data_IF_326556633021
#
_entry.id   IF_326556633021
#
_cell.length_a   1.000
_cell.length_b   1.000
_cell.length_c   1.000
_cell.angle_alpha   90.00
_cell.angle_beta   90.00
_cell.angle_gamma   90.00
#
_symmetry.space_group_name_H-M   'P 1'
#
loop_
_entity.id
_entity.type
_entity.pdbx_description
1 polymer ?
#
# COMPACT_ATOMS: atom_id res chain seq x y z
N UNK A 1 40.03 -38.24 67.52
CA UNK A 1 38.93 -38.45 67.03
C UNK A 1 38.15 -37.28 66.23
N UNK A 2 38.50 -35.96 66.44
CA UNK A 2 37.64 -34.51 66.15
C UNK A 2 37.37 -34.87 65.04
N UNK A 3 38.95 -34.80 63.92
CA UNK A 3 38.55 -34.72 62.69
C UNK A 3 37.76 -35.13 61.78
N UNK A 4 37.32 -36.06 62.00
CA UNK A 4 36.75 -37.30 61.20
C UNK A 4 34.89 -36.78 61.29
N UNK A 5 34.48 -35.97 62.08
CA UNK A 5 33.30 -35.29 62.73
C UNK A 5 33.33 -34.42 61.63
N UNK A 6 34.23 -33.48 61.58
CA UNK A 6 34.01 -31.99 60.47
C UNK A 6 34.19 -32.09 59.17
N UNK A 7 34.74 -33.16 58.70
CA UNK A 7 34.51 -33.65 57.30
C UNK A 7 33.08 -34.04 56.97
N UNK A 8 32.35 -34.96 57.40
CA UNK A 8 31.21 -35.50 57.62
C UNK A 8 30.29 -34.56 57.29
N UNK A 9 30.16 -32.90 58.52
CA UNK A 9 29.15 -32.54 58.55
C UNK A 9 29.61 -31.62 57.30
N UNK A 10 30.27 -31.26 56.94
CA UNK A 10 30.87 -30.84 55.71
C UNK A 10 30.16 -31.12 54.13
N UNK A 11 30.18 -32.22 54.15
CA UNK A 11 30.10 -32.69 53.25
C UNK A 11 28.15 -33.22 52.82
N UNK A 12 27.58 -33.23 54.40
CA UNK A 12 25.97 -33.16 53.86
C UNK A 12 25.55 -31.96 53.80
N UNK A 13 26.25 -30.45 54.46
CA UNK A 13 25.92 -29.32 53.93
C UNK A 13 26.01 -28.91 52.44
N UNK A 14 26.96 -29.70 52.04
CA UNK A 14 27.13 -29.46 50.40
C UNK A 14 26.03 -30.50 49.58
N UNK A 15 26.12 -30.98 50.05
CA UNK A 15 24.31 -32.24 49.22
C UNK A 15 23.65 -31.74 49.89
N UNK A 16 22.86 -31.30 51.13
CA UNK A 16 21.83 -30.23 50.79
C UNK A 16 21.71 -29.36 50.59
N UNK A 17 22.97 -28.37 50.15
CA UNK A 17 22.69 -27.08 49.45
C UNK A 17 22.29 -27.41 47.99
N UNK A 18 23.46 -28.36 47.25
CA UNK A 18 23.02 -28.99 45.99
C UNK A 18 21.91 -29.73 45.46
N UNK A 19 21.28 -29.96 46.64
CA UNK A 19 19.32 -30.33 45.91
C UNK A 19 18.58 -29.45 46.50
N UNK A 20 19.23 -28.11 47.04
CA UNK A 20 18.50 -27.37 47.31
C UNK A 20 18.28 -26.64 45.83
N UNK A 21 19.57 -25.99 45.64
CA UNK A 21 19.66 -25.51 44.60
C UNK A 21 19.05 -26.10 43.15
N UNK A 22 19.20 -27.27 42.87
CA UNK A 22 18.44 -28.30 41.93
C UNK A 22 17.02 -27.91 42.00
N UNK A 23 16.68 -27.92 43.23
CA UNK A 23 14.75 -27.94 43.31
C UNK A 23 14.12 -26.13 42.70
N UNK A 24 15.00 -25.44 42.93
CA UNK A 24 14.79 -24.35 42.86
C UNK A 24 15.09 -23.74 41.51
N UNK A 25 16.22 -23.89 40.57
CA UNK A 25 16.76 -24.19 39.55
C UNK A 25 15.42 -24.99 38.53
N UNK A 26 14.91 -26.28 38.77
CA UNK A 26 13.83 -26.96 38.27
C UNK A 26 12.42 -26.38 38.28
N UNK A 27 12.56 -25.52 39.42
CA UNK A 27 10.89 -25.19 39.99
C UNK A 27 10.90 -23.96 39.02
N UNK A 28 12.24 -23.30 38.96
CA UNK A 28 12.01 -21.77 37.59
C UNK A 28 11.94 -22.11 36.04
N UNK A 29 12.40 -23.25 35.66
CA UNK A 29 12.46 -23.81 34.79
C UNK A 29 10.63 -24.66 34.32
N UNK A 30 10.77 -25.15 35.49
CA UNK A 30 8.77 -24.97 35.28
C UNK A 30 8.14 -24.17 35.34
N UNK A 31 8.08 -22.86 36.00
CA UNK A 31 7.59 -21.78 36.06
C UNK A 31 7.81 -21.07 34.32
N UNK A 32 9.17 -20.74 33.69
CA UNK A 32 9.12 -20.75 32.43
C UNK A 32 8.84 -21.40 31.77
N UNK A 33 8.28 -22.94 31.73
CA UNK A 33 8.11 -23.61 30.43
C UNK A 33 6.05 -23.16 30.66
N UNK A 34 5.61 -23.19 31.66
CA UNK A 34 4.42 -22.54 32.02
C UNK A 34 3.94 -21.12 31.69
N UNK A 35 4.53 -20.54 31.14
CA UNK A 35 4.88 -18.71 30.27
C UNK A 35 4.85 -19.24 29.03
N UNK A 36 5.33 -20.19 28.42
CA UNK A 36 5.36 -20.40 26.80
C UNK A 36 4.33 -21.49 26.67
N UNK A 37 3.78 -21.86 27.15
CA UNK A 37 1.98 -22.22 27.17
C UNK A 37 0.79 -21.59 27.16
N UNK A 38 0.99 -19.95 27.48
CA UNK A 38 -0.16 -19.33 27.51
C UNK A 38 -0.02 -18.61 26.13
N UNK A 39 -1.18 -18.94 25.38
CA UNK A 39 -1.76 -17.73 24.15
C UNK A 39 -1.37 -18.63 22.88
N UNK A 40 -1.35 -19.65 22.79
CA UNK A 40 -2.01 -20.12 21.54
C UNK A 40 -3.35 -20.10 21.19
N UNK A 41 -4.10 -19.13 21.26
CA UNK A 41 -5.40 -18.81 20.24
C UNK A 41 -5.78 -19.27 19.47
N UNK A 42 -5.49 -20.51 19.08
CA UNK A 42 -5.71 -20.94 18.01
C UNK A 42 -7.13 -19.75 17.39
N UNK A 43 -6.78 -19.47 16.19
CA UNK A 43 -7.84 -18.28 15.46
C UNK A 43 -9.12 -19.67 14.87
N UNK A 44 -10.02 -19.75 15.35
CA UNK A 44 -10.98 -20.79 14.63
C UNK A 44 -10.77 -20.28 12.84
N UNK A 45 -10.86 -21.19 12.52
CA UNK A 45 -11.44 -21.12 11.13
C UNK A 45 -12.52 -20.47 10.96
N UNK A 46 -12.94 -19.84 9.89
CA UNK A 46 -13.86 -18.97 9.05
C UNK A 46 -14.53 -19.41 8.63
N UNK A 47 -16.04 -19.79 8.83
CA UNK A 47 -17.15 -20.14 7.81
C UNK A 47 -17.10 -19.90 7.09
N UNK A 48 -17.59 -21.10 5.62
CA UNK A 48 -17.60 -20.11 4.47
C UNK A 48 -19.42 -18.99 4.43
N UNK A 49 -19.85 -19.36 5.33
CA UNK A 49 -20.94 -18.34 5.21
C UNK A 49 -20.25 -16.73 6.16
N UNK A 50 -19.69 -16.65 7.30
CA UNK A 50 -18.86 -15.87 7.73
C UNK A 50 -17.93 -15.27 6.83
N UNK A 51 -17.32 -16.16 6.15
CA UNK A 51 -16.41 -15.35 4.74
C UNK A 51 -17.20 -15.18 4.02
N UNK A 52 -18.18 -14.99 3.17
CA UNK A 52 -19.42 -14.38 2.54
C UNK A 52 -20.08 -13.28 2.78
N UNK A 53 -20.25 -13.07 3.89
CA UNK A 53 -21.21 -11.77 4.65
C UNK A 53 -20.04 -10.65 5.24
N UNK A 54 -18.40 -11.25 5.48
CA UNK A 54 -17.20 -10.38 5.48
C UNK A 54 -17.03 -9.59 4.03
N UNK A 55 -17.02 -10.93 3.40
CA UNK A 55 -16.60 -10.11 1.75
C UNK A 55 -17.91 -9.78 0.95
N UNK A 56 -19.32 -9.58 1.23
CA UNK A 56 -20.22 -8.64 0.74
C UNK A 56 -20.33 -7.48 1.72
N UNK A 57 -20.39 -7.68 2.62
CA UNK A 57 -20.03 -6.14 3.43
C UNK A 57 -19.09 -5.55 2.78
N UNK A 58 -17.57 -5.93 2.49
CA UNK A 58 -16.35 -5.29 2.08
C UNK A 58 -16.54 -4.98 0.57
N UNK A 59 -17.54 -5.88 -0.10
CA UNK A 59 -18.13 -4.93 -1.35
C UNK A 59 -18.81 -3.61 -1.15
N UNK A 60 -19.38 -4.21 -0.35
CA UNK A 60 -20.59 -2.81 -0.25
C UNK A 60 -20.08 -1.58 0.42
N UNK A 61 -19.19 -1.71 1.30
CA UNK A 61 -18.33 -0.89 1.71
C UNK A 61 -17.25 0.15 0.31
N UNK A 62 -16.68 -0.49 -0.26
CA UNK A 62 -16.14 -0.42 -1.17
C UNK A 62 -16.73 0.64 -2.19
N UNK A 63 -17.81 -0.33 -2.85
CA UNK A 63 -18.86 0.62 -3.46
C UNK A 63 -19.09 1.77 -3.07
N UNK A 64 -19.42 1.86 -1.67
CA UNK A 64 -19.39 3.26 -0.97
C UNK A 64 -18.31 4.39 -1.21
N UNK A 65 -17.32 3.69 -1.14
CA UNK A 65 -16.56 4.54 -1.31
C UNK A 65 -16.11 4.88 -2.34
N UNK A 66 -15.41 4.29 -3.48
CA UNK A 66 -15.81 4.61 -4.92
C UNK A 66 -17.02 5.75 -5.41
N UNK A 67 -17.76 5.31 -4.97
CA UNK A 67 -19.13 6.54 -5.35
C UNK A 67 -19.01 7.65 -4.96
N UNK A 68 -18.26 7.98 -3.46
CA UNK A 68 -18.31 9.09 -2.69
C UNK A 68 -17.13 10.00 -3.31
N UNK A 69 -15.70 8.94 -3.97
CA UNK A 69 -14.54 9.67 -4.13
C UNK A 69 -15.21 10.32 -5.61
N UNK A 70 -16.10 9.36 -6.60
CA UNK A 70 -16.66 10.17 -7.60
C UNK A 70 -17.02 11.33 -7.49
N UNK A 71 -18.46 11.36 -6.48
CA UNK A 71 -18.93 12.87 -5.99
C UNK A 71 -18.01 13.45 -5.87
N UNK A 72 -16.62 13.77 -5.24
CA UNK A 72 -15.90 14.88 -4.99
C UNK A 72 -15.01 15.02 -5.63
N UNK A 73 -14.50 14.30 -6.73
CA UNK A 73 -14.03 14.48 -8.47
C UNK A 73 -15.18 14.89 -9.10
N UNK A 74 -16.43 14.91 -9.25
CA UNK A 74 -17.50 15.48 -10.47
C UNK A 74 -17.57 17.08 -9.34
N UNK A 75 -17.87 16.93 -8.16
CA UNK A 75 -17.55 18.35 -7.49
C UNK A 75 -16.69 19.00 -8.00
N UNK A 76 -15.44 18.57 -8.05
CA UNK A 76 -13.98 19.30 -8.15
C UNK A 76 -14.07 19.78 -9.86
N UNK A 77 -14.33 19.06 -10.93
CA UNK A 77 -14.51 19.06 -12.17
C UNK A 77 -15.72 20.63 -12.41
N UNK A 78 -16.70 20.18 -12.05
CA UNK A 78 -17.29 21.10 -11.93
C UNK A 78 -17.13 22.62 -11.75
N UNK A 79 -16.05 22.53 -10.39
CA UNK A 79 -15.65 23.99 -9.78
C UNK A 79 -14.63 25.05 -10.94
N UNK A 80 -14.00 23.88 -11.65
CA UNK A 80 -13.27 24.34 -12.18
C UNK A 80 -13.30 24.46 -13.61
N UNK A 81 -14.79 24.29 -13.62
CA UNK A 81 -15.29 24.32 -15.72
C UNK A 81 -14.81 23.30 -16.34
N UNK A 82 -14.61 22.42 -16.02
CA UNK A 82 -13.20 21.56 -16.89
C UNK A 82 -14.28 20.83 -17.73
N UNK A 83 -14.20 20.09 -18.69
CA UNK A 83 -14.90 19.46 -19.81
C UNK A 83 -14.25 18.10 -19.67
N UNK A 84 -14.64 17.83 -18.56
CA UNK A 84 -13.58 16.35 -18.27
C UNK A 84 -14.43 14.58 -19.02
N UNK A 85 -14.11 14.05 -19.31
CA UNK A 85 -14.50 12.81 -19.49
C UNK A 85 -14.61 11.53 -18.73
N UNK A 86 -15.40 10.58 -18.51
CA UNK A 86 -14.88 9.10 -17.60
C UNK A 86 -14.74 8.11 -18.09
N UNK A 87 -13.70 7.04 -18.26
CA UNK A 87 -13.88 5.62 -18.17
C UNK A 87 -14.60 4.56 -17.11
N UNK A 88 -15.33 3.34 -18.12
CA UNK A 88 -15.81 2.94 -16.92
C UNK A 88 -14.90 2.34 -16.10
N UNK A 89 -13.52 2.32 -15.73
CA UNK A 89 -12.70 2.11 -14.54
C UNK A 89 -12.91 3.12 -13.80
N UNK A 90 -13.28 4.33 -13.75
CA UNK A 90 -13.68 5.70 -13.46
C UNK A 90 -12.45 7.21 -13.56
N UNK A 91 -11.57 6.50 -14.36
CA UNK A 91 -10.58 7.51 -14.46
C UNK A 91 -11.11 9.07 -15.14
N UNK A 92 -10.77 9.60 -14.87
CA UNK A 92 -11.63 11.01 -15.49
C UNK A 92 -10.51 11.45 -16.82
N UNK A 93 -10.53 11.95 -17.84
CA UNK A 93 -9.48 12.88 -18.60
C UNK A 93 -10.06 13.85 -19.24
N UNK A 94 -9.52 14.99 -19.84
CA UNK A 94 -9.32 15.71 -20.93
C UNK A 94 -8.04 15.73 -21.52
N UNK A 95 -8.52 15.64 -22.48
CA UNK A 95 -7.71 15.81 -23.94
C UNK A 95 -6.83 17.44 -24.04
N UNK A 96 -5.88 18.05 -23.60
CA UNK A 96 -5.44 19.54 -23.56
C UNK A 96 -4.97 19.73 -25.59
N UNK A 97 -3.96 18.37 -25.80
CA UNK A 97 -3.45 18.81 -27.36
C UNK A 97 -3.68 17.28 -27.51
N UNK A 98 -4.06 16.81 -28.53
CA UNK A 98 -4.39 16.04 -29.60
C UNK A 98 -2.70 15.18 -29.61
N UNK A 99 -1.51 15.72 -30.14
CA UNK A 99 -0.52 15.60 -30.46
C UNK A 99 -0.70 14.49 -31.96
N UNK A 100 0.23 14.14 -32.41
CA UNK A 100 0.91 13.32 -33.94
C UNK A 100 0.83 11.97 -34.10
N UNK A 101 0.57 11.21 -35.06
CA UNK A 101 1.19 9.94 -35.23
C UNK A 101 0.28 9.19 -34.94
N UNK A 102 0.30 8.03 -34.36
CA UNK A 102 -0.25 6.98 -33.73
C UNK A 102 -0.43 7.01 -32.45
N UNK A 103 -1.66 7.07 -31.82
CA UNK A 103 -1.92 6.27 -30.30
C UNK A 103 -0.73 5.55 -29.70
N UNK A 104 -0.76 5.63 -28.50
CA UNK A 104 -0.02 5.00 -27.26
C UNK A 104 -0.61 3.69 -27.60
N UNK A 105 0.46 2.32 -27.21
CA UNK A 105 0.15 1.33 -27.90
C UNK A 105 0.28 0.37 -25.85
N UNK A 106 -0.12 -0.72 -25.54
CA UNK A 106 0.65 -1.51 -24.60
C UNK A 106 2.42 -2.44 -25.33
N UNK A 107 3.02 -2.04 -24.50
CA UNK A 107 4.25 -2.40 -25.10
C UNK A 107 5.28 -1.02 -25.37
N UNK A 108 4.49 0.12 -25.88
CA UNK A 108 5.71 1.29 -25.84
C UNK A 108 6.03 1.47 -25.22
N UNK A 109 7.14 1.97 -25.59
CA UNK A 109 8.08 2.58 -24.02
C UNK A 109 7.72 4.51 -24.53
N UNK A 110 7.44 4.76 -23.18
CA UNK A 110 6.93 6.42 -23.19
C UNK A 110 7.52 6.73 -22.49
N UNK A 111 7.66 8.45 -22.67
CA UNK A 111 8.30 9.47 -21.76
C UNK A 111 7.77 10.40 -21.89
N UNK A 112 7.16 10.83 -20.00
CA UNK A 112 5.86 11.84 -19.68
C UNK A 112 7.20 13.13 -19.32
N UNK A 113 6.48 14.18 -19.30
CA UNK A 113 6.60 15.42 -18.65
C UNK A 113 5.62 15.40 -17.45
N UNK A 114 5.45 15.33 -16.63
CA UNK A 114 4.18 15.13 -15.57
C UNK A 114 4.07 16.71 -14.20
N UNK A 115 3.07 16.81 -14.22
CA UNK A 115 2.65 17.41 -12.78
C UNK A 115 1.61 16.41 -11.80
N UNK A 116 1.93 16.09 -10.82
CA UNK A 116 1.23 15.38 -9.93
C UNK A 116 0.72 16.68 -8.43
N UNK A 117 -0.39 16.61 -8.30
CA UNK A 117 -1.20 17.30 -7.63
C UNK A 117 -2.06 15.99 -6.73
N UNK A 118 -2.53 17.33 -5.42
CA UNK A 118 -3.82 16.39 -4.95
C UNK A 118 -5.12 17.51 -5.23
N UNK A 119 -6.24 16.91 -5.00
CA UNK A 119 -7.39 17.75 -5.13
C UNK A 119 -7.29 19.18 -4.47
N UNK A 120 -7.03 19.51 -3.51
CA UNK A 120 -6.59 20.84 -3.42
C UNK A 120 -5.60 21.88 -3.43
N UNK A 121 -4.69 21.20 -4.69
CA UNK A 121 -3.37 21.72 -4.95
C UNK A 121 -1.74 21.55 -4.73
N UNK A 122 -2.27 20.64 -3.61
CA UNK A 122 -0.50 20.48 -2.85
C UNK A 122 0.03 19.53 -4.06
N UNK A 123 1.32 19.96 -4.07
CA UNK A 123 2.31 19.74 -5.35
C UNK A 123 2.64 18.65 -4.67
N UNK A 124 3.05 17.34 -5.33
CA UNK A 124 3.37 16.46 -5.00
C UNK A 124 4.87 15.71 -5.73
N UNK A 125 4.57 15.90 -6.98
CA UNK A 125 5.29 15.42 -7.99
C UNK A 125 5.15 16.51 -9.14
N UNK A 126 6.71 16.36 -9.82
CA UNK A 126 6.86 16.92 -10.89
C UNK A 126 8.00 16.95 -11.79
N UNK A 127 8.23 16.81 -13.06
CA UNK A 127 9.25 16.38 -13.62
C UNK A 127 10.02 17.69 -13.74
N UNK A 128 10.02 18.65 -13.31
CA UNK A 128 11.14 19.79 -13.13
C UNK A 128 12.16 19.70 -12.51
N UNK A 129 11.48 18.64 -10.95
CA UNK A 129 12.59 18.54 -9.55
C UNK A 129 12.77 17.28 -9.76
N UNK A 130 12.13 16.13 -10.53
CA UNK A 130 12.56 14.88 -10.20
C UNK A 130 12.94 14.36 -11.70
N UNK A 131 13.22 15.22 -13.27
CA UNK A 131 12.83 14.28 -14.16
C UNK A 131 11.87 14.11 -14.79
N UNK A 132 12.11 13.71 -16.10
CA UNK A 132 10.56 12.86 -16.90
C UNK A 132 10.39 11.30 -16.43
N UNK A 133 9.37 11.17 -16.19
CA UNK A 133 8.95 9.58 -16.06
C UNK A 133 9.32 8.78 -17.36
N UNK A 134 10.09 7.70 -17.01
CA UNK A 134 9.82 6.58 -18.21
C UNK A 134 9.40 5.12 -17.83
N UNK A 135 9.09 4.97 -18.81
CA UNK A 135 8.25 3.15 -18.00
C UNK A 135 7.37 2.84 -19.52
N UNK A 136 7.42 1.19 -19.73
CA UNK A 136 6.89 0.17 -20.69
C UNK A 136 5.43 0.14 -20.35
N UNK A 137 4.48 0.71 -21.14
CA UNK A 137 3.08 0.90 -20.95
C UNK A 137 2.56 -0.72 -20.64
N UNK A 138 1.53 -0.97 -19.72
CA UNK A 138 1.34 -2.55 -19.65
C UNK A 138 2.01 -3.51 -18.64
N UNK A 139 3.29 -2.94 -18.36
CA UNK A 139 4.05 -3.77 -17.51
C UNK A 139 4.62 -3.04 -15.97
N UNK A 140 3.51 -1.93 -15.41
CA UNK A 140 3.17 -1.61 -14.06
C UNK A 140 4.16 -0.51 -13.95
N UNK A 141 4.55 -0.80 -12.57
CA UNK A 141 5.64 0.24 -12.40
C UNK A 141 5.24 1.71 -11.94
N UNK A 142 4.05 2.33 -12.76
CA UNK A 142 3.12 3.87 -12.29
C UNK A 142 2.06 3.06 -12.01
N UNK A 143 0.79 3.99 -11.66
CA UNK A 143 -0.12 3.74 -11.14
C UNK A 143 -1.28 3.63 -12.86
N UNK A 144 -2.00 2.83 -12.11
CA UNK A 144 -2.87 2.16 -13.41
C UNK A 144 -3.79 3.07 -14.05
N UNK A 145 -4.55 4.13 -13.34
CA UNK A 145 -4.86 5.55 -13.75
C UNK A 145 -3.96 6.30 -15.23
N UNK A 146 -2.42 6.15 -14.65
CA UNK A 146 -1.71 6.69 -15.15
C UNK A 146 -1.46 5.83 -16.62
N UNK A 147 -1.35 4.46 -16.45
CA UNK A 147 -1.15 3.67 -17.73
C UNK A 147 -2.20 3.60 -18.52
N UNK A 148 -3.46 3.33 -18.36
CA UNK A 148 -5.01 3.55 -18.83
C UNK A 148 -4.82 5.23 -19.41
N UNK A 149 -4.18 6.11 -18.71
CA UNK A 149 -4.69 7.79 -19.22
C UNK A 149 -3.60 7.69 -20.56
N UNK A 150 -2.19 7.35 -20.66
CA UNK A 150 -1.58 7.64 -21.69
C UNK A 150 -1.90 6.82 -23.10
N UNK A 151 -2.62 5.79 -23.05
CA UNK A 151 -3.34 4.89 -23.82
C UNK A 151 -4.41 5.82 -24.99
N UNK A 152 -4.92 6.92 -24.82
CA UNK A 152 -5.66 7.82 -25.01
C UNK A 152 -4.62 8.74 -25.63
N UNK A 153 -3.18 8.92 -25.79
CA UNK A 153 -2.49 10.10 -26.35
C UNK A 153 -1.79 9.43 -27.34
N UNK A 154 -1.11 10.24 -28.25
CA UNK A 154 -0.36 10.22 -29.15
C UNK A 154 1.06 11.25 -28.68
N UNK A 155 2.18 11.01 -29.89
CA UNK A 155 3.46 11.49 -29.31
C UNK A 155 3.16 13.10 -29.40
N UNK A 156 3.33 13.70 -28.69
CA UNK A 156 3.25 15.08 -28.57
C UNK A 156 2.09 16.12 -28.07
N UNK A 157 1.09 14.71 -27.50
CA UNK A 157 0.02 14.82 -26.93
C UNK A 157 0.21 15.23 -25.02
N UNK A 158 -0.59 15.69 -25.21
CA UNK A 158 -1.12 16.21 -23.44
C UNK A 158 -2.14 15.98 -22.62
N UNK A 159 -2.38 15.82 -21.88
CA UNK A 159 -4.08 15.49 -20.74
C UNK A 159 -4.06 15.85 -19.78
N UNK A 160 -5.02 16.07 -19.06
CA UNK A 160 -5.39 16.54 -17.51
C UNK A 160 -6.12 14.93 -17.26
N UNK A 161 -5.83 14.23 -16.20
CA UNK A 161 -5.85 13.36 -15.69
C UNK A 161 -6.18 13.02 -14.10
N UNK A 162 -7.18 12.72 -14.05
CA UNK A 162 -8.15 12.57 -12.13
C UNK A 162 -8.13 11.09 -11.81
N UNK A 163 -7.33 10.97 -10.84
CA UNK A 163 -7.51 9.60 -10.53
C UNK A 163 -8.12 9.29 -9.09
N UNK A 164 -9.22 8.71 -9.19
CA UNK A 164 -9.74 8.04 -7.69
C UNK A 164 -8.63 7.38 -7.19
N UNK A 165 -8.79 6.97 -5.91
CA UNK A 165 -7.68 6.01 -5.21
C UNK A 165 -7.74 4.57 -5.52
N UNK A 166 -8.31 3.97 -5.80
CA UNK A 166 -8.74 2.87 -6.70
C UNK A 166 -7.50 2.81 -7.90
N UNK A 167 -7.20 3.55 -8.93
CA UNK A 167 -6.46 4.15 -9.64
C UNK A 167 -4.90 4.19 -9.45
N UNK A 168 -4.70 4.96 -8.55
CA UNK A 168 -3.61 5.85 -7.94
C UNK A 168 -2.91 4.73 -6.95
N UNK A 169 -3.23 5.26 -5.44
CA UNK A 169 -1.97 4.89 -4.66
C UNK A 169 -3.07 3.82 -3.21
N UNK A 170 -4.34 3.90 -3.96
CA UNK A 170 -4.91 2.74 -3.06
C UNK A 170 -4.89 3.70 -1.50
N UNK A 171 -5.57 2.41 -1.25
CA UNK A 171 -5.67 3.11 0.64
C UNK A 171 -4.16 3.49 1.50
N UNK A 172 -3.80 3.30 1.02
CA UNK A 172 -2.09 3.42 1.67
C UNK A 172 -1.16 4.51 1.38
N UNK A 173 -1.60 4.88 0.15
CA UNK A 173 -0.79 6.16 -0.30
C UNK A 173 0.35 5.34 -0.83
N UNK A 174 1.67 6.40 -1.21
CA UNK A 174 3.29 6.35 -1.92
C UNK A 174 3.72 5.52 -0.59
N UNK A 175 3.58 6.25 1.31
CA UNK A 175 4.13 6.33 2.00
C UNK A 175 4.92 7.27 1.97
N UNK A 176 5.23 8.31 1.49
CA UNK A 176 5.73 9.90 1.22
C UNK A 176 4.74 11.02 0.99
N UNK A 177 4.79 11.69 -0.25
CA UNK A 177 3.90 12.49 0.16
C UNK A 177 2.27 12.62 -0.47
N UNK A 178 1.66 11.25 -1.04
CA UNK A 178 0.58 11.39 -1.20
C UNK A 178 -0.42 10.38 -0.17
N UNK A 179 -1.09 10.86 0.84
CA UNK A 179 -1.87 10.52 1.54
C UNK A 179 -2.33 8.91 1.74
N UNK A 180 -2.85 7.98 2.51
CA UNK A 180 -4.21 7.28 1.89
C UNK A 180 -4.90 7.87 1.44
N UNK A 181 -5.62 6.84 0.53
CA UNK A 181 -7.18 7.45 -0.09
C UNK A 181 -7.46 8.62 -0.88
N UNK A 182 -5.92 9.12 -0.79
CA UNK A 182 -6.08 10.29 -2.14
C UNK A 182 -6.44 10.17 -3.30
N UNK A 183 -6.54 11.58 -3.89
CA UNK A 183 -7.37 11.32 -5.36
C UNK A 183 -5.99 12.46 -5.68
N UNK A 184 -5.66 12.14 -7.23
CA UNK A 184 -4.82 12.78 -7.68
C UNK A 184 -5.00 13.31 -8.78
N UNK A 185 -4.71 14.57 -9.16
CA UNK A 185 -4.15 14.71 -10.53
C UNK A 185 -2.97 14.74 -11.25
N UNK A 186 -3.09 14.37 -12.20
CA UNK A 186 -1.84 14.46 -13.52
C UNK A 186 -2.62 15.41 -14.56
N UNK A 187 -1.39 16.15 -14.25
CA UNK A 187 -0.81 17.15 -15.76
C UNK A 187 0.18 16.24 -16.79
N UNK A 188 0.23 16.09 -17.74
CA UNK A 188 0.88 15.13 -18.30
C UNK A 188 1.49 16.03 -19.71
N UNK A 189 2.30 15.89 -20.18
CA UNK A 189 2.95 16.18 -22.01
C UNK A 189 3.80 14.42 -22.24
N UNK A 190 3.13 14.01 -23.48
CA UNK A 190 3.64 12.52 -23.92
C UNK A 190 5.29 13.51 -25.23
N UNK A 191 6.38 13.30 -24.17
CA UNK A 191 7.52 13.88 -25.00
C UNK A 191 8.00 12.79 -26.13
N UNK A 192 8.11 11.59 -25.72
CA UNK A 192 8.72 10.68 -26.70
C UNK A 192 7.40 9.13 -26.71
N UNK A 193 7.24 8.92 -27.80
CA UNK A 193 6.82 7.29 -27.87
C UNK A 193 7.49 6.71 -28.44
N UNK A 194 7.94 5.76 -28.35
CA UNK A 194 8.55 4.79 -28.51
C UNK A 194 8.25 3.08 -29.22
N UNK A 195 8.72 2.34 -29.61
CA UNK A 195 7.83 0.98 -30.29
C UNK A 195 8.93 -0.02 -29.17
#
# INVERSE_FOLDING_TARGET
MTIRIKQEATFRDLHINLIRKCRITAGCLLVLLLLFTGCRRAEKPMTEEEFRRTREALVGANRLLVKKDNEKIRAFVQRNNWNMQQTPSGLWYMIIREGNGRPARVGDMITLAYRLELLDGTLCYASDSLGLKHFRIGQGGVESGLEEGVLLLKKGGSARLILPPHLAHGLTGDGNTIPARSIIQYEIDVINLEE
#
